data_IF_634208571785
#
_entry.id   IF_634208571785
#
_cell.length_a   1.000
_cell.length_b   1.000
_cell.length_c   1.000
_cell.angle_alpha   90.00
_cell.angle_beta   90.00
_cell.angle_gamma   90.00
#
_symmetry.space_group_name_H-M   'P 1'
#
loop_
_entity.id
_entity.type
_entity.pdbx_description
1 polymer ?
#
# COMPACT_ATOMS: atom_id res chain seq x y z
N UNK A 1 -23.17 -35.52 -41.80
CA UNK A 1 -24.27 -34.25 -41.16
C UNK A 1 -24.65 -34.47 -39.78
N UNK A 2 -25.76 -35.40 -39.69
CA UNK A 2 -26.58 -35.41 -38.70
C UNK A 2 -25.87 -35.77 -37.40
N UNK A 3 -24.32 -36.39 -37.33
CA UNK A 3 -23.27 -36.91 -36.19
C UNK A 3 -22.51 -35.49 -35.72
N UNK A 4 -22.24 -34.87 -36.81
CA UNK A 4 -21.45 -33.42 -36.50
C UNK A 4 -22.46 -32.08 -36.02
N UNK A 5 -23.68 -32.57 -36.80
CA UNK A 5 -24.49 -31.24 -36.09
C UNK A 5 -25.05 -31.66 -34.74
N UNK A 6 -25.22 -32.95 -33.94
CA UNK A 6 -25.28 -33.30 -32.64
C UNK A 6 -24.52 -33.19 -31.58
N UNK A 7 -23.05 -33.46 -32.80
CA UNK A 7 -21.96 -33.12 -31.53
C UNK A 7 -21.70 -31.80 -31.35
N UNK A 8 -21.68 -30.69 -32.11
CA UNK A 8 -21.98 -29.25 -32.00
C UNK A 8 -23.01 -29.35 -31.13
N UNK A 9 -23.95 -29.46 -30.88
CA UNK A 9 -25.49 -28.77 -30.54
C UNK A 9 -25.05 -29.78 -28.86
N UNK A 10 -24.75 -30.52 -28.89
CA UNK A 10 -25.23 -31.56 -27.23
C UNK A 10 -23.64 -31.71 -26.61
N UNK A 11 -22.54 -31.44 -27.52
CA UNK A 11 -21.40 -31.50 -26.51
C UNK A 11 -20.62 -30.31 -26.81
N UNK A 12 -20.12 -29.26 -27.88
CA UNK A 12 -19.52 -28.39 -28.21
C UNK A 12 -20.25 -26.99 -27.52
N UNK A 13 -21.08 -26.63 -27.59
CA UNK A 13 -21.74 -25.79 -27.66
C UNK A 13 -22.20 -25.13 -25.90
N UNK A 14 -22.49 -26.54 -25.31
CA UNK A 14 -22.38 -26.96 -23.90
C UNK A 14 -21.17 -26.43 -23.12
N UNK A 15 -20.27 -27.11 -23.86
CA UNK A 15 -18.62 -27.12 -23.00
C UNK A 15 -17.82 -25.91 -22.89
N UNK A 16 -18.37 -25.25 -24.82
CA UNK A 16 -18.15 -23.86 -24.83
C UNK A 16 -18.62 -22.85 -23.93
N UNK A 17 -19.96 -23.18 -23.65
CA UNK A 17 -20.90 -22.16 -22.56
C UNK A 17 -20.39 -22.06 -21.49
N UNK A 18 -19.81 -23.26 -21.18
CA UNK A 18 -19.02 -23.48 -19.26
C UNK A 18 -18.18 -23.03 -19.42
N UNK A 19 -17.30 -23.11 -20.29
CA UNK A 19 -15.67 -22.64 -20.51
C UNK A 19 -15.57 -20.99 -20.73
N UNK A 20 -16.60 -20.36 -21.37
CA UNK A 20 -16.83 -18.93 -21.64
C UNK A 20 -17.73 -18.16 -20.03
N UNK A 21 -18.08 -18.71 -19.19
CA UNK A 21 -18.94 -18.91 -17.98
C UNK A 21 -17.74 -18.74 -17.26
N UNK A 22 -16.65 -19.44 -16.94
CA UNK A 22 -15.37 -19.84 -16.38
C UNK A 22 -14.49 -18.95 -16.78
N UNK A 23 -14.67 -18.01 -17.68
CA UNK A 23 -13.79 -17.19 -18.32
C UNK A 23 -14.13 -15.65 -17.72
N UNK A 24 -15.26 -15.71 -17.35
CA UNK A 24 -15.47 -14.64 -17.01
C UNK A 24 -15.79 -14.36 -15.43
N UNK A 25 -15.71 -15.45 -14.48
CA UNK A 25 -15.67 -15.58 -13.39
C UNK A 25 -14.00 -15.18 -13.17
N UNK A 26 -13.02 -16.15 -13.84
CA UNK A 26 -11.96 -15.48 -13.64
C UNK A 26 -11.17 -14.38 -13.43
N UNK A 27 -12.24 -13.41 -14.83
CA UNK A 27 -11.97 -11.83 -14.93
C UNK A 27 -12.42 -10.67 -13.87
N UNK A 28 -13.52 -11.39 -13.29
CA UNK A 28 -14.23 -10.89 -12.19
C UNK A 28 -13.34 -10.93 -11.12
N UNK A 29 -12.84 -12.20 -10.71
CA UNK A 29 -11.92 -12.50 -9.60
C UNK A 29 -10.27 -11.48 -10.00
N UNK A 30 -10.17 -11.32 -11.14
CA UNK A 30 -8.51 -11.07 -11.20
C UNK A 30 -8.85 -9.08 -11.07
N UNK A 31 -10.72 -8.67 -11.77
CA UNK A 31 -10.81 -7.19 -11.34
C UNK A 31 -10.41 -7.58 -9.66
N UNK A 32 -11.47 -8.27 -8.90
CA UNK A 32 -11.29 -8.33 -7.52
C UNK A 32 -10.06 -8.12 -6.52
N UNK A 33 -9.07 -9.08 -7.22
CA UNK A 33 -7.62 -8.86 -7.06
C UNK A 33 -6.61 -7.21 -6.74
N UNK A 34 -7.08 -6.59 -7.97
CA UNK A 34 -6.93 -5.50 -8.22
C UNK A 34 -7.19 -4.85 -7.28
N UNK A 35 -8.34 -4.43 -7.28
CA UNK A 35 -9.61 -4.01 -6.14
C UNK A 35 -9.05 -3.79 -5.04
N UNK A 36 -8.73 -5.05 -3.89
CA UNK A 36 -8.30 -5.47 -3.29
C UNK A 36 -6.82 -4.86 -2.79
N UNK A 37 -5.58 -4.88 -3.91
CA UNK A 37 -4.64 -4.82 -3.94
C UNK A 37 -4.68 -2.99 -3.22
N UNK A 38 -5.22 -2.66 -4.39
CA UNK A 38 -5.25 -0.71 -4.03
C UNK A 38 -5.97 -0.04 -2.74
N UNK A 39 -7.17 -0.92 -2.41
CA UNK A 39 -8.17 -0.50 -1.25
C UNK A 39 -7.40 -1.05 0.32
N UNK A 40 -6.35 -2.50 0.22
CA UNK A 40 -5.59 -2.40 1.26
C UNK A 40 -4.21 -1.78 1.26
N UNK A 41 -4.01 -1.49 0.63
CA UNK A 41 -2.84 -0.22 0.42
C UNK A 41 -3.52 1.44 1.23
N UNK A 42 -4.70 1.76 0.51
CA UNK A 42 -5.45 2.45 1.00
C UNK A 42 -5.98 3.04 2.50
N UNK A 43 -6.31 1.78 3.19
CA UNK A 43 -6.78 1.62 4.56
C UNK A 43 -5.51 1.58 5.14
N UNK A 44 -4.10 0.88 4.70
CA UNK A 44 -3.37 0.94 5.62
C UNK A 44 -2.69 2.45 5.94
N UNK A 45 -3.38 2.52 7.26
CA UNK A 45 -2.93 4.32 7.91
C UNK A 45 -2.74 3.69 9.17
N UNK A 46 -1.87 4.44 9.85
CA UNK A 46 -1.19 4.57 11.31
C UNK A 46 -2.20 4.64 12.16
N UNK A 47 -3.59 5.40 11.73
CA UNK A 47 -4.30 5.92 12.40
C UNK A 47 -5.60 5.10 12.30
N UNK A 48 -6.09 3.61 11.76
CA UNK A 48 -6.96 2.95 11.69
C UNK A 48 -6.52 1.60 12.43
N UNK A 49 -6.64 1.64 14.03
CA UNK A 49 -6.32 0.32 14.95
C UNK A 49 -7.65 -0.72 15.29
N UNK A 50 -8.95 -0.09 15.00
CA UNK A 50 -10.43 -0.39 15.41
C UNK A 50 -10.22 -1.74 14.61
N UNK A 51 -10.24 -1.91 13.31
CA UNK A 51 -10.30 -2.56 12.40
C UNK A 51 -8.80 -2.91 10.91
N UNK A 52 -9.18 -4.36 10.73
CA UNK A 52 -7.77 -4.61 9.73
C UNK A 52 -7.97 -3.89 8.71
N UNK A 53 -6.95 -3.23 8.04
CA UNK A 53 -7.23 -3.11 6.03
C UNK A 53 -7.35 -3.86 5.34
N UNK A 54 -6.63 -5.04 5.79
CA UNK A 54 -7.16 -6.44 5.13
C UNK A 54 -8.38 -6.72 5.02
N UNK A 55 -8.89 -6.79 6.11
CA UNK A 55 -10.57 -7.57 6.24
C UNK A 55 -11.35 -6.71 5.62
N UNK A 56 -11.85 -4.79 5.95
CA UNK A 56 -11.88 -4.24 5.12
C UNK A 56 -11.92 -4.13 3.61
N UNK A 57 -11.22 -4.07 3.44
CA UNK A 57 -10.72 -4.27 1.95
C UNK A 57 -11.33 -5.49 1.09
N UNK A 58 -11.24 -6.86 1.57
CA UNK A 58 -11.54 -7.78 1.07
C UNK A 58 -13.62 -7.43 1.16
N UNK A 59 -14.03 -7.05 2.09
CA UNK A 59 -15.66 -6.91 2.11
C UNK A 59 -16.22 -5.62 1.25
N UNK A 60 -15.18 -4.58 0.93
CA UNK A 60 -15.50 -3.79 0.08
C UNK A 60 -15.30 -3.89 -1.48
N UNK A 61 -14.27 -5.50 -1.77
CA UNK A 61 -14.07 -5.84 -3.01
C UNK A 61 -15.26 -6.76 -2.96
N UNK A 62 -15.69 -7.69 -2.09
CA UNK A 62 -16.88 -9.08 -2.03
C UNK A 62 -18.20 -7.96 -2.87
N UNK A 63 -18.56 -6.78 -1.63
CA UNK A 63 -19.29 -5.89 -2.44
C UNK A 63 -19.52 -5.27 -3.72
N UNK A 64 -18.23 -4.61 -4.12
CA UNK A 64 -18.50 -4.17 -5.53
C UNK A 64 -18.36 -5.05 -6.64
N UNK A 65 -17.87 -6.36 -6.48
CA UNK A 65 -17.41 -7.26 -7.56
C UNK A 65 -19.46 -7.51 -8.17
N UNK A 66 -19.53 -8.10 -6.38
CA UNK A 66 -21.21 -8.72 -6.71
C UNK A 66 -21.93 -7.24 -7.35
N UNK A 67 -21.98 -6.38 -6.77
CA UNK A 67 -22.72 -5.49 -7.78
C UNK A 67 -22.78 -5.38 -9.34
N UNK A 68 -21.12 -5.23 -9.39
CA UNK A 68 -21.20 -5.52 -10.95
C UNK A 68 -21.59 -6.33 -11.76
N UNK A 69 -21.41 -7.81 -11.03
CA UNK A 69 -22.11 -9.20 -11.52
C UNK A 69 -23.62 -8.75 -11.68
N UNK A 70 -24.20 -8.10 -10.44
CA UNK A 70 -25.75 -8.26 -10.57
C UNK A 70 -26.04 -7.24 -11.64
N UNK A 71 -25.59 -5.77 -11.64
CA UNK A 71 -26.22 -4.96 -12.60
C UNK A 71 -25.72 -5.49 -14.35
N UNK A 72 -25.24 -6.11 -14.21
CA UNK A 72 -24.96 -6.60 -15.89
C UNK A 72 -25.92 -7.69 -16.05
N UNK A 73 -25.84 -8.51 -14.69
CA UNK A 73 -27.07 -9.61 -15.36
C UNK A 73 -28.40 -8.94 -15.11
N UNK A 74 -28.91 -7.88 -14.71
CA UNK A 74 -29.81 -7.01 -14.42
C UNK A 74 -30.09 -6.68 -15.92
N UNK A 75 -29.23 -6.22 -16.02
CA UNK A 75 -29.17 -5.02 -17.75
C UNK A 75 -29.47 -6.27 -18.96
N UNK A 76 -28.92 -7.43 -18.68
CA UNK A 76 -29.40 -8.35 -19.73
C UNK A 76 -30.49 -8.72 -20.02
N UNK A 77 -31.13 -9.20 -18.51
CA UNK A 77 -32.48 -9.70 -18.22
C UNK A 77 -33.63 -8.16 -18.89
N UNK A 78 -32.88 -7.39 -18.52
CA UNK A 78 -33.89 -6.06 -19.14
C UNK A 78 -33.96 -5.95 -20.59
N UNK A 79 -33.56 -6.35 -21.46
CA UNK A 79 -33.54 -6.68 -22.87
C UNK A 79 -34.61 -7.63 -23.42
N UNK A 80 -34.70 -8.80 -22.06
CA UNK A 80 -35.61 -9.67 -22.85
C UNK A 80 -37.04 -9.69 -21.82
N UNK A 81 -37.31 -8.72 -21.00
CA UNK A 81 -38.48 -8.54 -20.34
C UNK A 81 -39.08 -7.31 -21.03
N UNK A 82 -40.50 -7.37 -21.37
CA UNK A 82 -41.21 -6.27 -21.58
C UNK A 82 -42.18 -5.50 -20.76
N UNK A 83 -40.98 -5.22 -19.45
CA UNK A 83 -41.79 -4.61 -18.25
C UNK A 83 -41.04 -3.35 -18.02
N UNK A 84 -41.64 -2.47 -17.35
CA UNK A 84 -41.00 -1.15 -16.59
C UNK A 84 -40.71 -1.28 -15.38
N UNK A 85 -40.10 -3.14 -15.28
CA UNK A 85 -40.45 -3.23 -13.59
C UNK A 85 -39.01 -3.54 -13.31
N UNK A 86 -37.58 -3.02 -14.13
CA UNK A 86 -36.23 -2.37 -13.76
C UNK A 86 -36.54 -0.83 -13.87
N UNK A 87 -35.77 -0.18 -13.14
CA UNK A 87 -35.65 1.22 -12.81
C UNK A 87 -34.77 1.45 -13.56
N UNK A 88 -35.35 3.02 -14.06
CA UNK A 88 -34.59 3.32 -15.27
C UNK A 88 -33.27 4.12 -14.42
N UNK A 89 -32.41 4.13 -13.44
CA UNK A 89 -31.74 4.29 -12.60
C UNK A 89 -30.35 3.41 -12.35
N UNK A 90 -30.96 1.76 -12.92
CA UNK A 90 -30.37 0.95 -13.05
C UNK A 90 -29.09 1.03 -13.98
N UNK A 91 -28.84 1.39 -15.19
CA UNK A 91 -27.90 2.04 -15.99
C UNK A 91 -27.10 2.96 -15.18
N UNK A 92 -27.44 3.94 -14.61
CA UNK A 92 -26.76 5.11 -13.81
C UNK A 92 -26.08 4.34 -12.42
N UNK A 93 -26.56 3.62 -12.11
CA UNK A 93 -25.81 2.40 -10.61
C UNK A 93 -25.18 1.71 -11.09
N UNK A 94 -24.92 1.64 -12.73
CA UNK A 94 -24.14 0.64 -12.82
C UNK A 94 -22.48 0.96 -12.81
N UNK A 95 -22.37 2.65 -13.01
CA UNK A 95 -21.47 3.56 -13.68
C UNK A 95 -20.87 3.69 -12.05
N UNK A 96 -21.41 3.61 -11.11
CA UNK A 96 -20.12 3.74 -9.79
C UNK A 96 -19.44 2.34 -9.72
N UNK A 97 -19.58 0.95 -9.27
CA UNK A 97 -18.61 0.52 -9.31
C UNK A 97 -17.97 0.02 -10.52
N UNK A 98 -18.20 0.90 -11.72
CA UNK A 98 -17.57 0.83 -12.89
C UNK A 98 -16.24 1.87 -12.64
N UNK A 99 -16.93 2.95 -12.42
CA UNK A 99 -15.93 4.21 -12.12
C UNK A 99 -15.03 3.64 -11.33
N UNK A 100 -15.42 3.18 -9.92
CA UNK A 100 -14.18 2.74 -8.66
C UNK A 100 -13.37 1.71 -9.46
N UNK A 101 -13.58 0.79 -9.77
CA UNK A 101 -12.78 -0.78 -10.96
C UNK A 101 -11.96 0.02 -11.25
N UNK A 102 -11.96 1.10 -12.64
CA UNK A 102 -11.50 1.88 -13.30
C UNK A 102 -10.28 2.79 -12.48
N UNK A 103 -10.67 3.46 -11.58
CA UNK A 103 -9.84 4.33 -10.69
C UNK A 103 -8.54 3.41 -9.85
N UNK A 104 -9.18 1.98 -9.47
CA UNK A 104 -8.15 0.97 -8.76
C UNK A 104 -7.66 0.31 -9.66
N UNK A 105 -8.14 0.32 -11.30
CA UNK A 105 -6.68 -0.70 -12.15
C UNK A 105 -6.22 0.59 -12.70
N UNK A 106 -6.50 2.32 -12.46
CA UNK A 106 -5.10 3.20 -12.84
C UNK A 106 -4.44 2.82 -11.76
N UNK A 107 -4.57 3.33 -10.31
CA UNK A 107 -4.14 3.22 -9.04
C UNK A 107 -3.13 2.33 -8.94
N UNK A 108 -3.46 0.74 -9.25
CA UNK A 108 -2.64 -0.37 -9.50
C UNK A 108 -1.91 -0.31 -10.65
N UNK A 109 -2.28 -0.15 -11.87
CA UNK A 109 -0.76 0.22 -13.03
C UNK A 109 -0.36 0.84 -12.47
N UNK A 110 -0.10 2.29 -12.12
CA UNK A 110 0.49 3.76 -11.64
C UNK A 110 1.24 3.00 -10.67
N UNK A 111 0.96 2.32 -9.47
CA UNK A 111 1.64 1.23 -8.36
C UNK A 111 2.86 0.59 -9.16
N UNK A 112 2.45 -0.50 -9.88
CA UNK A 112 2.92 -1.65 -9.78
C UNK A 112 4.23 -1.60 -11.18
N UNK A 113 3.47 -0.79 -12.40
CA UNK A 113 4.48 -0.64 -13.37
C UNK A 113 5.33 0.77 -13.18
N UNK A 114 4.16 2.25 -12.88
CA UNK A 114 5.52 3.39 -12.94
C UNK A 114 6.05 3.55 -11.56
N UNK A 115 5.63 3.18 -10.92
CA UNK A 115 6.70 2.89 -9.54
C UNK A 115 7.23 1.49 -9.17
N UNK A 116 7.02 0.80 -9.90
CA UNK A 116 7.72 -0.79 -9.88
C UNK A 116 9.13 -1.06 -8.98
N UNK A 117 10.30 0.10 -8.74
CA UNK A 117 11.08 -0.17 -8.45
C UNK A 117 11.36 0.51 -6.91
N UNK A 118 10.03 1.38 -7.05
CA UNK A 118 10.42 2.47 -5.77
C UNK A 118 9.89 1.44 -4.42
N UNK A 119 10.76 0.54 -3.94
CA UNK A 119 10.98 -0.14 -2.38
C UNK A 119 11.29 1.04 -1.38
N UNK A 120 9.87 1.29 -0.61
CA UNK A 120 10.12 2.32 0.30
C UNK A 120 10.73 2.03 1.24
N UNK A 121 10.86 0.67 1.89
CA UNK A 121 11.68 0.15 2.47
C UNK A 121 12.74 0.30 2.71
N UNK A 122 13.77 0.20 1.19
CA UNK A 122 15.21 0.37 1.03
C UNK A 122 15.65 1.90 1.29
N UNK A 123 14.53 2.79 0.62
CA UNK A 123 14.93 4.31 0.63
C UNK A 123 14.54 4.20 2.49
N UNK A 124 13.85 4.17 3.14
CA UNK A 124 13.66 4.10 4.39
C UNK A 124 14.87 3.60 5.62
N UNK A 125 15.10 2.43 4.88
CA UNK A 125 16.53 1.69 5.67
C UNK A 125 17.70 2.61 5.45
N UNK A 126 18.17 2.96 4.24
CA UNK A 126 19.36 3.68 3.45
C UNK A 126 19.04 5.35 4.43
N UNK A 127 17.86 5.84 4.70
CA UNK A 127 17.56 7.06 5.26
C UNK A 127 18.41 6.93 6.71
N UNK A 128 17.77 5.81 7.72
CA UNK A 128 18.26 5.61 8.47
C UNK A 128 19.44 5.36 8.80
N UNK A 129 20.08 4.44 7.87
CA UNK A 129 21.54 4.54 7.77
C UNK A 129 22.52 5.59 8.06
N UNK A 130 21.93 6.57 7.14
CA UNK A 130 22.53 7.91 6.68
C UNK A 130 22.10 8.75 7.98
N UNK A 131 20.98 8.64 8.91
CA UNK A 131 20.54 9.65 9.73
C UNK A 131 21.84 8.92 11.21
N UNK A 132 21.62 7.29 11.19
CA UNK A 132 22.43 6.28 12.25
C UNK A 132 23.78 7.20 12.29
N UNK A 133 24.71 7.25 11.14
CA UNK A 133 25.86 7.59 10.53
C UNK A 133 26.16 9.30 11.25
N UNK A 134 25.14 9.93 11.20
CA UNK A 134 25.17 11.36 11.21
C UNK A 134 25.78 11.75 12.91
N UNK A 135 24.54 10.53 13.04
CA UNK A 135 24.61 10.60 14.79
C UNK A 135 25.59 10.19 15.60
N UNK A 136 26.62 9.53 14.84
CA UNK A 136 27.73 8.78 15.33
C UNK A 136 28.84 9.61 14.64
N UNK A 137 28.83 10.37 14.05
CA UNK A 137 29.73 11.49 13.56
C UNK A 137 29.61 12.37 14.21
N UNK A 138 28.13 12.98 14.58
CA UNK A 138 28.15 14.10 15.66
C UNK A 138 29.07 14.09 16.93
N UNK A 139 29.01 12.73 17.21
CA UNK A 139 29.24 11.88 18.81
C UNK A 139 30.71 12.11 18.87
N UNK A 140 31.11 11.34 17.57
CA UNK A 140 32.69 11.87 17.47
C UNK A 140 33.38 13.17 17.44
N UNK A 141 32.62 13.98 16.93
CA UNK A 141 33.41 15.59 17.00
C UNK A 141 33.05 16.16 18.52
N UNK A 142 32.16 15.92 18.96
CA UNK A 142 31.50 16.15 20.10
C UNK A 142 32.91 15.98 21.18
N UNK A 143 33.54 14.58 20.94
CA UNK A 143 34.54 13.85 21.68
C UNK A 143 35.83 14.65 21.00
N UNK A 144 35.75 14.52 20.22
CA UNK A 144 37.36 15.26 19.49
C UNK A 144 37.26 17.16 20.33
N UNK A 145 36.26 18.09 20.08
CA UNK A 145 36.60 18.89 21.17
C UNK A 145 36.52 19.25 22.49
N UNK A 146 35.75 18.14 23.07
CA UNK A 146 36.01 17.74 24.35
C UNK A 146 37.57 17.56 24.75
N UNK A 147 38.38 16.77 23.65
CA UNK A 147 39.72 16.23 24.08
C UNK A 147 40.35 17.55 23.87
N UNK A 148 40.25 18.49 22.89
CA UNK A 148 40.99 19.51 22.63
C UNK A 148 40.93 20.60 23.56
N UNK A 149 39.49 21.17 23.85
CA UNK A 149 39.20 21.96 25.06
C UNK A 149 40.36 20.97 26.37
N UNK A 150 40.00 20.00 26.61
CA UNK A 150 40.87 19.71 28.16
C UNK A 150 42.12 19.60 28.16
N UNK A 151 42.89 19.45 27.18
CA UNK A 151 43.93 19.68 26.48
C UNK A 151 44.75 21.09 26.68
N UNK A 152 44.17 22.05 25.93
CA UNK A 152 44.16 23.18 26.12
C UNK A 152 44.29 24.06 26.94
N UNK A 153 43.30 23.63 28.64
CA UNK A 153 43.01 24.11 29.55
C UNK A 153 44.36 23.29 30.69
N UNK A 154 44.90 22.66 30.05
CA UNK A 154 45.54 21.91 31.52
C UNK A 154 46.78 22.34 31.48
N UNK A 155 47.54 23.02 30.81
CA UNK A 155 48.78 24.12 31.69
C UNK A 155 47.82 25.24 32.35
N UNK A 156 47.01 25.91 32.18
CA UNK A 156 46.47 26.69 33.14
C UNK A 156 45.91 26.47 34.30
N UNK A 157 45.26 25.17 34.44
CA UNK A 157 44.50 24.19 35.71
C UNK A 157 45.97 23.59 36.12
N UNK A 158 46.86 23.51 35.49
CA UNK A 158 48.50 22.98 36.57
C UNK A 158 48.58 23.87 37.45
N UNK A 159 48.85 25.34 36.48
CA UNK A 159 49.28 26.60 37.12
C UNK A 159 48.29 27.01 38.23
N UNK A 160 47.21 26.87 38.41
CA UNK A 160 46.19 27.12 38.89
C UNK A 160 46.10 26.46 40.04
N UNK A 161 46.58 24.78 40.10
CA UNK A 161 46.40 23.52 41.02
C UNK A 161 48.00 24.03 41.58
N UNK A 162 48.94 24.33 41.07
CA UNK A 162 50.38 25.00 41.70
C UNK A 162 49.89 26.20 43.07
N UNK A 163 49.81 27.28 42.27
CA UNK A 163 49.39 28.55 42.68
C UNK A 163 48.64 28.18 44.61
N UNK A 164 47.58 27.46 44.05
CA UNK A 164 46.75 26.81 45.25
C UNK A 164 47.58 26.62 46.54
N UNK A 165 48.52 25.34 45.70
CA UNK A 165 49.48 24.62 46.99
C UNK A 165 50.23 25.66 47.45
N UNK A 166 50.63 26.24 46.83
CA UNK A 166 51.99 27.00 47.25
C UNK A 166 51.50 28.16 48.20
N UNK A 167 49.41 28.31 48.24
CA UNK A 167 49.50 29.47 48.61
C UNK A 167 48.79 28.66 50.16
N UNK A 168 48.45 27.50 49.73
CA UNK A 168 48.07 26.53 51.43
C UNK A 168 49.20 26.09 52.29
N UNK A 169 50.71 26.25 51.22
CA UNK A 169 51.95 25.85 52.03
C UNK A 169 52.37 26.89 52.63
N UNK A 170 51.92 27.74 52.24
CA UNK A 170 52.66 28.89 53.10
C UNK A 170 51.62 29.28 54.00
N UNK A 171 50.44 29.31 54.36
CA UNK A 171 49.53 29.05 55.45
C UNK A 171 49.59 28.10 56.28
N UNK A 172 50.11 27.28 56.17
CA UNK A 172 50.36 26.08 57.29
C UNK A 172 51.48 25.75 57.44
N UNK A 173 52.40 26.43 57.00
CA UNK A 173 54.46 26.42 57.66
C UNK A 173 54.80 27.24 58.74
N UNK A 174 54.16 28.38 59.32
CA UNK A 174 54.76 29.12 60.03
C UNK A 174 55.69 30.33 60.00
N UNK A 175 55.91 29.81 58.63
CA UNK A 175 57.62 30.08 58.30
C UNK A 175 57.55 31.97 57.57
N UNK A 176 56.46 31.83 56.95
CA UNK A 176 55.98 33.40 56.15
C UNK A 176 55.08 34.23 57.14
N UNK A 177 55.53 35.36 57.03
CA UNK A 177 54.31 36.78 57.39
C UNK A 177 53.35 36.94 56.68
N UNK A 178 52.25 37.56 57.79
CA UNK A 178 51.17 37.78 56.83
C UNK A 178 50.85 38.43 56.02
N UNK A 179 52.11 39.14 55.55
CA UNK A 179 52.24 40.08 54.52
C UNK A 179 52.37 39.08 52.97
N UNK A 180 53.38 37.97 53.31
CA UNK A 180 53.82 37.39 52.46
C UNK A 180 52.47 36.38 52.31
N UNK A 181 51.66 35.88 52.74
CA UNK A 181 50.90 35.06 53.08
C UNK A 181 49.70 35.77 51.94
N UNK A 182 49.22 36.90 52.36
CA UNK A 182 48.47 37.93 51.19
C UNK A 182 49.18 37.97 49.71
N UNK A 183 50.10 38.06 50.05
CA UNK A 183 50.78 37.91 48.08
C UNK A 183 50.98 36.58 47.60
N UNK A 184 50.80 35.60 48.27
CA UNK A 184 50.49 34.29 47.46
C UNK A 184 49.25 33.95 47.05
N UNK A 185 48.14 34.57 48.40
CA UNK A 185 46.49 34.15 47.87
C UNK A 185 46.28 35.51 46.89
N UNK A 186 46.76 36.69 46.63
CA UNK A 186 46.46 37.55 45.66
C UNK A 186 47.08 37.06 43.84
N UNK A 187 48.20 36.44 43.98
CA UNK A 187 48.75 35.27 43.06
C UNK A 187 48.06 34.73 42.44
N UNK A 188 47.26 33.90 43.39
CA UNK A 188 46.22 32.47 43.02
C UNK A 188 45.47 32.91 42.56
N UNK A 189 44.56 34.27 43.19
CA UNK A 189 43.59 35.24 42.77
C UNK A 189 43.81 35.45 40.77
N UNK A 190 44.99 36.13 40.84
CA UNK A 190 45.08 36.24 39.38
C UNK A 190 45.43 35.17 38.43
N UNK A 191 45.84 33.82 38.65
CA UNK A 191 46.06 33.10 37.75
C UNK A 191 44.95 32.56 37.70
N UNK A 192 43.95 32.13 38.69
CA UNK A 192 42.12 31.82 38.73
C UNK A 192 41.67 32.77 37.91
N UNK A 193 41.58 33.89 37.92
CA UNK A 193 40.93 34.86 36.52
C UNK A 193 41.61 34.69 35.51
N UNK A 194 42.80 34.41 35.10
CA UNK A 194 43.70 34.36 33.84
C UNK A 194 42.86 32.63 33.31
N UNK A 195 42.64 31.50 34.31
CA UNK A 195 42.29 30.27 33.66
C UNK A 195 40.68 30.37 33.13
N UNK A 196 39.89 31.05 34.04
CA UNK A 196 38.29 31.23 34.16
C UNK A 196 38.22 32.39 32.59
N UNK A 197 38.81 33.13 32.11
CA UNK A 197 39.34 33.79 31.11
C UNK A 197 39.25 33.02 29.96
N UNK A 198 40.20 32.29 29.90
CA UNK A 198 40.65 31.61 29.05
C UNK A 198 40.05 30.09 28.58
N UNK A 199 39.34 29.98 29.58
CA UNK A 199 38.13 28.69 29.67
C UNK A 199 37.23 29.07 28.78
N UNK A 200 36.31 30.47 29.15
CA UNK A 200 35.41 31.38 28.42
C UNK A 200 35.96 31.33 27.02
N UNK A 201 36.89 31.89 26.27
CA UNK A 201 37.64 32.04 25.39
C UNK A 201 37.83 31.12 24.61
N UNK A 202 38.40 30.15 25.01
CA UNK A 202 38.67 28.96 24.14
C UNK A 202 36.94 27.79 24.01
N UNK A 203 36.64 27.78 24.94
CA UNK A 203 34.83 26.96 25.36
C UNK A 203 34.16 27.83 23.84
N UNK A 204 34.33 29.26 23.88
CA UNK A 204 33.44 29.72 22.87
C UNK A 204 34.29 29.09 21.40
N UNK A 205 35.66 29.72 21.06
CA UNK A 205 36.16 29.56 20.01
C UNK A 205 36.01 27.73 19.62
N UNK A 206 36.22 26.75 20.10
CA UNK A 206 35.68 25.41 19.95
C UNK A 206 34.71 25.17 19.85
N UNK A 207 33.27 25.61 20.66
CA UNK A 207 31.99 25.64 20.15
C UNK A 207 31.36 26.24 18.56
N UNK A 208 32.43 27.35 17.89
CA UNK A 208 32.19 27.90 16.92
C UNK A 208 32.55 27.15 15.71
N UNK A 209 33.82 26.29 16.30
CA UNK A 209 34.46 25.49 15.53
C UNK A 209 33.70 24.35 15.33
N UNK A 210 33.00 23.53 16.22
CA UNK A 210 32.24 22.66 16.30
C UNK A 210 30.80 22.75 16.02
N UNK A 211 30.50 23.88 16.41
CA UNK A 211 28.95 23.93 15.40
C UNK A 211 29.09 24.00 14.28
N UNK A 212 30.21 24.91 13.58
CA UNK A 212 29.93 24.68 11.87
C UNK A 212 30.30 23.01 11.15
N UNK A 213 31.64 22.67 11.55
CA UNK A 213 31.45 21.21 11.41
C UNK A 213 30.20 20.40 11.63
N UNK A 214 29.49 20.59 12.54
CA UNK A 214 28.65 19.84 12.82
C UNK A 214 27.05 20.51 11.52
N UNK A 215 27.41 21.44 11.14
CA UNK A 215 26.17 22.06 10.73
C UNK A 215 27.01 21.64 8.95
N UNK A 216 28.18 21.48 8.72
CA UNK A 216 28.77 20.99 7.57
C UNK A 216 27.89 19.72 7.19
N UNK A 217 28.31 18.45 8.30
CA UNK A 217 27.81 17.49 8.14
C UNK A 217 26.34 16.92 7.64
N UNK A 218 25.34 17.66 8.65
CA UNK A 218 24.04 18.08 8.74
C UNK A 218 23.46 18.34 7.15
N UNK A 219 24.41 19.48 6.25
CA UNK A 219 24.60 19.60 4.97
C UNK A 219 23.89 18.75 4.01
N UNK A 220 25.30 17.96 4.18
CA UNK A 220 26.06 16.53 3.62
C UNK A 220 24.88 15.78 3.37
N UNK A 221 24.17 14.95 4.90
CA UNK A 221 23.82 14.06 5.18
C UNK A 221 22.41 14.85 4.34
N UNK A 222 21.77 15.76 4.56
CA UNK A 222 20.32 16.54 4.02
C UNK A 222 20.38 16.36 2.71
N UNK A 223 22.12 16.69 1.89
CA UNK A 223 22.05 16.71 0.43
C UNK A 223 22.04 15.06 -0.38
N UNK A 224 22.74 13.92 0.83
CA UNK A 224 22.47 12.93 0.12
C UNK A 224 20.78 12.30 0.24
N UNK A 225 19.99 12.51 1.39
CA UNK A 225 19.09 12.42 1.51
C UNK A 225 18.02 12.65 0.10
N UNK A 226 18.43 14.02 0.12
CA UNK A 226 17.73 14.73 -1.02
C UNK A 226 17.75 14.03 -2.05
N UNK A 227 19.35 13.51 -2.56
CA UNK A 227 19.67 12.74 -3.62
C UNK A 227 18.85 11.85 -3.93
N UNK A 228 18.66 10.67 -2.79
CA UNK A 228 18.14 9.43 -2.85
C UNK A 228 16.17 9.91 -3.20
N UNK A 229 16.02 10.96 -2.91
CA UNK A 229 14.47 11.39 -3.29
C UNK A 229 14.56 11.89 -4.87
N UNK A 230 15.70 12.33 -5.54
CA UNK A 230 16.09 13.02 -6.42
C UNK A 230 15.99 12.45 -8.12
N UNK A 231 16.74 11.03 -7.19
CA UNK A 231 16.74 9.77 -8.61
C UNK A 231 15.67 9.49 -9.13
N UNK A 232 14.59 10.42 -8.57
CA UNK A 232 12.65 10.20 -8.82
C UNK A 232 12.66 9.81 -10.49
N UNK A 233 13.36 10.07 -11.38
CA UNK A 233 12.63 10.00 -12.74
C UNK A 233 13.93 8.80 -12.87
N UNK A 234 15.08 8.02 -12.61
CA UNK A 234 15.86 7.28 -13.01
C UNK A 234 15.73 6.10 -12.84
N UNK A 235 15.35 5.52 -11.59
CA UNK A 235 15.00 4.35 -10.96
C UNK A 235 13.43 4.27 -11.68
N UNK A 236 12.66 4.77 -11.64
CA UNK A 236 11.20 4.19 -11.09
C UNK A 236 10.24 2.98 -12.42
N UNK A 237 11.11 3.47 -13.26
CA UNK A 237 10.25 2.53 -14.34
C UNK A 237 10.42 1.04 -14.42
N UNK A 238 9.45 0.34 -14.78
CA UNK A 238 9.85 -1.08 -14.88
C UNK A 238 10.86 -1.56 -15.78
N UNK A 239 11.82 -2.46 -15.61
CA UNK A 239 12.87 -2.13 -16.79
C UNK A 239 12.67 -3.01 -17.83
N UNK A 240 11.52 -3.76 -17.92
CA UNK A 240 10.87 -4.50 -19.15
C UNK A 240 9.98 -3.50 -20.39
N UNK A 241 9.24 -2.68 -19.49
CA UNK A 241 9.19 -1.47 -20.04
C UNK A 241 9.46 -0.30 -20.54
N UNK A 242 10.45 0.37 -19.66
CA UNK A 242 11.42 1.13 -19.88
C UNK A 242 12.29 1.04 -21.33
N UNK A 243 12.87 -0.41 -21.10
CA UNK A 243 13.58 -1.29 -22.33
C UNK A 243 13.10 -1.40 -23.51
N UNK A 244 11.63 -1.98 -23.38
CA UNK A 244 10.95 -1.94 -24.86
C UNK A 244 10.39 -0.76 -25.23
N UNK A 245 10.24 0.49 -24.43
CA UNK A 245 9.51 2.06 -25.09
C UNK A 245 11.26 2.17 -25.64
N UNK A 246 12.28 2.30 -24.99
CA UNK A 246 13.57 2.87 -25.74
C UNK A 246 14.17 2.16 -27.06
N UNK A 247 13.79 0.83 -26.87
CA UNK A 247 14.04 0.08 -28.19
C UNK A 247 12.81 0.79 -29.35
N UNK A 248 11.64 0.74 -28.87
CA UNK A 248 10.63 1.36 -29.71
C UNK A 248 10.85 2.86 -30.28
N UNK A 249 10.64 3.61 -28.93
CA UNK A 249 11.62 4.93 -29.51
C UNK A 249 12.79 5.06 -30.42
N UNK A 250 14.33 4.15 -30.61
CA UNK A 250 14.97 4.94 -30.80
C UNK A 250 14.46 4.01 -32.32
N UNK A 251 13.67 2.86 -32.74
CA UNK A 251 12.98 2.55 -34.01
C UNK A 251 12.59 4.26 -34.84
N UNK A 252 11.54 4.50 -33.79
CA UNK A 252 10.48 6.08 -34.87
C UNK A 252 11.16 7.52 -34.60
N UNK A 253 12.07 7.50 -33.50
CA UNK A 253 12.58 8.77 -33.69
C UNK A 253 14.08 8.77 -32.81
N UNK A 254 15.31 9.42 -33.31
CA UNK A 254 16.37 9.23 -32.61
C UNK A 254 16.43 10.41 -31.00
N UNK A 255 15.35 10.17 -30.55
CA UNK A 255 15.02 11.00 -29.12
C UNK A 255 15.55 10.34 -28.13
N UNK A 256 17.45 10.84 -27.74
CA UNK A 256 18.16 10.70 -26.79
C UNK A 256 18.04 10.22 -25.16
N UNK A 257 16.87 10.91 -24.71
CA UNK A 257 16.22 11.60 -23.85
C UNK A 257 15.02 10.30 -23.49
N UNK A 258 14.94 9.38 -22.40
CA UNK A 258 13.73 8.66 -21.92
C UNK A 258 12.76 9.38 -21.07
N UNK A 259 11.51 9.50 -21.66
CA UNK A 259 10.19 10.82 -21.63
C UNK A 259 9.15 10.03 -20.29
N UNK A 260 9.59 10.28 -19.27
CA UNK A 260 9.14 10.10 -17.84
C UNK A 260 7.53 10.52 -17.84
N UNK A 261 7.28 11.72 -18.86
CA UNK A 261 5.36 11.68 -19.08
C UNK A 261 5.15 10.66 -20.23
N UNK A 262 5.76 10.51 -21.19
CA UNK A 262 5.27 9.47 -22.13
C UNK A 262 5.18 8.05 -21.38
N UNK A 263 5.97 8.05 -20.30
CA UNK A 263 6.28 6.42 -19.89
C UNK A 263 4.64 6.43 -18.79
N UNK A 264 4.33 7.56 -18.38
CA UNK A 264 3.32 7.66 -17.38
C UNK A 264 2.16 7.53 -18.24
N UNK A 265 1.98 8.02 -19.29
CA UNK A 265 0.64 8.11 -20.19
C UNK A 265 0.76 6.90 -20.76
N UNK A 266 1.74 5.80 -21.12
CA UNK A 266 1.88 4.58 -21.13
C UNK A 266 1.65 3.36 -20.43
N UNK A 267 1.43 3.68 -19.27
CA UNK A 267 1.03 2.92 -17.80
C UNK A 267 0.05 3.22 -17.69
N UNK A 268 -0.99 4.61 -17.29
CA UNK A 268 -2.34 4.80 -17.73
C UNK A 268 -3.03 4.34 -18.96
N UNK A 269 -2.52 4.29 -19.87
CA UNK A 269 -3.01 3.72 -20.77
C UNK A 269 -3.41 2.10 -20.27
N UNK A 270 -2.48 1.50 -20.25
CA UNK A 270 -2.65 -0.08 -20.01
C UNK A 270 -3.55 -0.58 -18.60
N UNK A 271 -3.68 0.48 -17.68
CA UNK A 271 -4.55 0.45 -16.79
C UNK A 271 -6.01 0.72 -17.30
N UNK A 272 -6.14 1.15 -17.97
CA UNK A 272 -7.51 1.89 -18.78
C UNK A 272 -7.81 0.94 -19.41
N UNK A 273 -7.15 0.84 -20.44
CA UNK A 273 -7.27 -0.58 -21.51
C UNK A 273 -7.74 -2.18 -20.52
N UNK A 274 -6.97 -2.76 -19.64
CA UNK A 274 -6.74 -3.49 -18.61
C UNK A 274 -8.51 -3.46 -18.02
N UNK A 275 -8.70 -2.23 -17.48
CA UNK A 275 -9.79 -1.77 -16.87
C UNK A 275 -10.98 -2.03 -17.93
N UNK A 276 -11.24 -1.68 -18.81
CA UNK A 276 -12.29 -1.95 -19.92
C UNK A 276 -12.19 -3.51 -20.26
N UNK A 277 -10.98 -4.20 -20.86
CA UNK A 277 -10.89 -5.43 -21.06
C UNK A 277 -11.62 -6.22 -20.11
N UNK A 278 -11.26 -6.62 -18.79
CA UNK A 278 -11.74 -7.09 -17.56
C UNK A 278 -13.80 -6.77 -17.89
N UNK A 279 -14.27 -5.57 -17.89
CA UNK A 279 -15.29 -5.01 -17.37
C UNK A 279 -16.38 -6.05 -18.51
N UNK A 280 -15.23 -5.27 -20.38
CA UNK A 280 -16.18 -5.99 -21.08
C UNK A 280 -16.34 -7.35 -20.91
N UNK A 281 -15.28 -8.46 -20.96
CA UNK A 281 -15.66 -9.77 -20.74
C UNK A 281 -16.60 -10.01 -19.50
N UNK A 282 -16.70 -9.78 -18.29
CA UNK A 282 -17.55 -9.92 -17.01
C UNK A 282 -18.92 -9.40 -18.18
N UNK A 283 -19.10 -8.35 -18.62
CA UNK A 283 -20.89 -7.63 -18.90
C UNK A 283 -21.36 -8.30 -20.08
N UNK A 284 -20.38 -9.27 -21.19
CA UNK A 284 -20.51 -10.30 -21.92
C UNK A 284 -21.30 -11.42 -21.51
N UNK A 285 -20.09 -11.79 -20.30
CA UNK A 285 -20.82 -13.26 -19.45
C UNK A 285 -21.95 -13.20 -18.67
N UNK A 286 -22.29 -12.23 -17.87
CA UNK A 286 -23.13 -12.09 -17.25
C UNK A 286 -24.43 -12.00 -17.44
N UNK A 287 -24.37 -11.02 -19.10
CA UNK A 287 -25.36 -10.55 -20.00
C UNK A 287 -25.60 -11.85 -20.34
N UNK A 288 -24.91 -12.90 -21.61
CA UNK A 288 -25.14 -14.07 -21.70
C UNK A 288 -25.72 -15.10 -20.64
N UNK A 289 -25.11 -14.80 -19.79
CA UNK A 289 -26.08 -16.13 -18.51
C UNK A 289 -27.33 -15.55 -17.77
N UNK A 290 -27.46 -14.10 -18.40
CA UNK A 290 -28.91 -13.70 -17.98
C UNK A 290 -29.99 -13.59 -19.11
N UNK A 291 -29.85 -14.00 -20.62
CA UNK A 291 -30.72 -14.46 -21.44
C UNK A 291 -31.16 -15.84 -21.19
N UNK A 292 -32.85 -15.05 -21.51
CA UNK A 292 -33.96 -16.35 -21.07
C UNK A 292 -34.15 -17.16 -21.75
N UNK A 293 -34.13 -18.84 -21.54
CA UNK A 293 -33.59 -19.85 -22.40
C UNK A 293 -34.55 -20.06 -23.32
N UNK A 294 -35.85 -19.75 -23.19
CA UNK A 294 -36.67 -19.97 -24.50
C UNK A 294 -36.39 -19.02 -25.54
N UNK A 295 -35.60 -17.80 -25.44
CA UNK A 295 -34.84 -16.85 -26.84
C UNK A 295 -34.10 -17.58 -27.28
N UNK A 296 -32.92 -18.69 -26.76
CA UNK A 296 -31.80 -19.03 -27.24
C UNK A 296 -31.85 -20.38 -28.34
N UNK A 297 -33.24 -21.14 -27.84
CA UNK A 297 -33.26 -22.42 -28.85
C UNK A 297 -34.71 -22.45 -29.46
N UNK A 298 -34.92 -22.36 -30.69
CA UNK A 298 -36.34 -22.44 -30.92
C UNK A 298 -37.17 -24.24 -30.28
N UNK A 299 -38.38 -23.55 -30.23
CA UNK A 299 -39.55 -24.63 -29.20
C UNK A 299 -38.89 -26.15 -29.62
N UNK A 300 -38.53 -26.33 -30.49
CA UNK A 300 -38.71 -27.99 -30.69
C UNK A 300 -37.64 -28.86 -30.07
N UNK A 301 -36.37 -28.37 -29.59
CA UNK A 301 -35.51 -28.94 -28.70
C UNK A 301 -35.10 -28.68 -27.31
N UNK A 302 -35.51 -28.24 -26.57
CA UNK A 302 -35.65 -28.39 -25.21
C UNK A 302 -34.56 -29.61 -24.93
N UNK A 303 -33.48 -29.56 -24.99
CA UNK A 303 -32.63 -30.91 -23.62
C UNK A 303 -33.06 -30.26 -22.29
N UNK A 304 -33.50 -31.16 -21.98
CA UNK A 304 -34.36 -30.61 -19.92
C UNK A 304 -33.07 -30.40 -19.38
N UNK A 305 -31.41 -30.19 -19.93
CA UNK A 305 -30.73 -29.34 -19.05
C UNK A 305 -30.38 -28.01 -19.13
N UNK A 306 -30.85 -27.13 -20.31
CA UNK A 306 -30.33 -26.06 -20.56
C UNK A 306 -31.47 -25.25 -19.75
N UNK A 307 -32.33 -25.62 -19.21
CA UNK A 307 -34.03 -24.83 -18.88
C UNK A 307 -33.25 -24.98 -16.73
N UNK A 308 -32.62 -26.30 -16.90
CA UNK A 308 -32.27 -26.43 -15.39
C UNK A 308 -30.99 -25.66 -15.43
N UNK A 309 -30.30 -25.28 -16.24
CA UNK A 309 -28.87 -24.55 -15.95
C UNK A 309 -29.33 -23.27 -15.87
N UNK A 310 -30.28 -22.94 -15.95
CA UNK A 310 -30.85 -21.53 -16.28
C UNK A 310 -30.98 -21.23 -15.00
N UNK A 311 -32.22 -21.79 -14.67
CA UNK A 311 -32.49 -21.71 -13.36
C UNK A 311 -31.88 -22.02 -12.05
N UNK A 312 -30.59 -22.91 -11.87
CA UNK A 312 -29.81 -23.02 -11.15
C UNK A 312 -28.45 -21.68 -11.25
N UNK A 313 -28.43 -20.91 -12.53
CA UNK A 313 -27.75 -19.42 -12.50
C UNK A 313 -28.70 -18.46 -11.86
N UNK A 314 -29.73 -18.73 -12.27
CA UNK A 314 -30.98 -17.49 -11.61
C UNK A 314 -30.79 -17.62 -9.97
N UNK A 315 -30.78 -19.04 -9.66
CA UNK A 315 -30.75 -18.74 -7.54
C UNK A 315 -29.08 -18.77 -7.42
N UNK A 316 -28.35 -19.30 -7.72
CA UNK A 316 -27.02 -19.04 -7.43
C UNK A 316 -26.62 -17.78 -7.30
N UNK A 317 -27.12 -16.74 -8.50
CA UNK A 317 -26.91 -15.33 -8.47
C UNK A 317 -27.91 -14.64 -7.15
N UNK A 318 -28.84 -15.10 -6.74
CA UNK A 318 -29.80 -14.53 -6.20
C UNK A 318 -29.37 -14.83 -5.19
N UNK A 319 -29.16 -16.17 -4.66
CA UNK A 319 -27.88 -16.69 -3.15
C UNK A 319 -27.28 -15.78 -3.13
N UNK A 320 -26.47 -15.69 -3.73
CA UNK A 320 -24.93 -14.51 -3.83
C UNK A 320 -25.15 -13.35 -3.10
N UNK A 321 -26.56 -12.92 -3.73
CA UNK A 321 -26.77 -11.19 -3.16
C UNK A 321 -27.77 -11.46 -1.82
N UNK A 322 -28.14 -12.50 -1.59
CA UNK A 322 -28.37 -12.92 0.02
C UNK A 322 -27.61 -13.71 1.20
N UNK A 323 -26.03 -13.88 0.62
CA UNK A 323 -25.24 -14.17 0.92
C UNK A 323 -24.25 -12.83 1.52
N UNK A 324 -24.40 -11.97 0.96
CA UNK A 324 -23.27 -10.85 0.55
C UNK A 324 -23.93 -10.05 1.65
N UNK A 325 -25.34 -9.80 1.76
CA UNK A 325 -26.23 -8.99 2.39
C UNK A 325 -25.55 -9.58 3.83
N UNK A 326 -25.88 -10.86 3.57
CA UNK A 326 -25.82 -11.62 5.10
C UNK A 326 -24.47 -10.84 5.81
N UNK A 327 -23.40 -11.26 5.01
CA UNK A 327 -21.98 -11.52 5.25
C UNK A 327 -21.45 -9.48 5.63
N UNK A 328 -22.29 -8.79 5.14
CA UNK A 328 -22.09 -6.98 5.90
C UNK A 328 -22.86 -7.01 6.63
N UNK A 329 -24.38 -7.28 7.09
CA UNK A 329 -25.18 -7.17 8.21
C UNK A 329 -24.27 -7.81 9.50
N UNK A 330 -23.88 -9.29 9.37
CA UNK A 330 -23.05 -9.54 10.16
C UNK A 330 -21.62 -8.93 11.04
N UNK A 331 -21.41 -8.43 9.58
CA UNK A 331 -19.86 -7.62 9.84
C UNK A 331 -20.37 -6.58 10.59
N UNK A 332 -21.54 -5.72 10.30
CA UNK A 332 -21.76 -4.38 10.91
C UNK A 332 -21.66 -4.50 12.26
N UNK A 333 -22.80 -5.57 12.48
CA UNK A 333 -22.90 -6.02 13.94
C UNK A 333 -21.68 -6.44 14.35
N UNK A 334 -20.93 -7.05 14.23
CA UNK A 334 -19.07 -7.62 14.50
C UNK A 334 -19.11 -6.16 14.91
N UNK A 335 -18.46 -5.45 13.65
CA UNK A 335 -17.73 -3.81 14.37
C UNK A 335 -18.59 -3.47 15.71
N UNK A 336 -20.20 -3.35 15.46
CA UNK A 336 -20.91 -2.66 16.39
C UNK A 336 -20.24 -2.91 18.01
N UNK A 337 -20.49 -4.49 17.89
CA UNK A 337 -19.98 -5.63 19.48
C UNK A 337 -18.89 -5.65 19.87
N UNK A 338 -17.58 -5.44 19.40
CA UNK A 338 -16.03 -5.83 19.12
C UNK A 338 -15.14 -4.97 18.87
N UNK A 339 -14.57 -4.23 20.44
CA UNK A 339 -13.48 -3.79 20.02
C UNK A 339 -12.36 -3.54 19.30
N UNK A 340 -12.16 -4.59 19.00
CA UNK A 340 -10.80 -5.14 18.22
C UNK A 340 -11.20 -6.21 17.26
N UNK A 341 -11.19 -5.85 15.60
CA UNK A 341 -11.35 -7.27 14.71
C UNK A 341 -10.35 -7.99 14.19
N UNK A 342 -10.13 -9.20 15.12
CA UNK A 342 -9.31 -9.25 14.03
C UNK A 342 -9.43 -10.52 12.59
N UNK A 343 -8.47 -10.82 12.01
CA UNK A 343 -8.48 -11.28 10.69
C UNK A 343 -9.01 -13.24 10.64
N UNK A 344 -8.89 -13.61 12.42
CA UNK A 344 -9.59 -15.18 12.35
C UNK A 344 -11.00 -14.70 12.28
N UNK A 345 -11.67 -13.96 12.96
CA UNK A 345 -12.92 -13.75 13.73
C UNK A 345 -14.14 -13.48 11.75
N UNK A 346 -13.48 -12.57 11.21
CA UNK A 346 -14.30 -12.43 9.63
C UNK A 346 -13.56 -13.85 8.55
N UNK A 347 -12.34 -14.39 8.43
CA UNK A 347 -12.58 -15.31 7.93
C UNK A 347 -13.51 -16.60 8.81
N UNK A 348 -13.94 -16.81 9.88
CA UNK A 348 -14.74 -18.15 10.76
C UNK A 348 -16.26 -17.36 10.05
N UNK A 349 -16.46 -16.34 10.41
CA UNK A 349 -18.13 -15.73 9.51
C UNK A 349 -17.75 -15.99 8.13
N UNK A 350 -17.28 -15.76 7.78
CA UNK A 350 -17.01 -15.93 5.86
C UNK A 350 -17.54 -17.07 6.15
N UNK A 351 -16.62 -18.28 6.26
CA UNK A 351 -16.83 -19.45 6.18
C UNK A 351 -18.20 -20.22 6.45
N UNK A 352 -18.57 -19.52 7.71
CA UNK A 352 -19.56 -19.80 8.25
C UNK A 352 -21.19 -19.37 7.52
N UNK A 353 -21.03 -18.56 6.85
CA UNK A 353 -21.70 -18.29 5.54
C UNK A 353 -21.58 -18.76 4.64
N UNK A 354 -20.39 -19.24 4.28
CA UNK A 354 -20.48 -19.97 2.78
C UNK A 354 -20.64 -21.45 2.93
N UNK A 355 -20.83 -22.07 4.31
CA UNK A 355 -21.23 -22.98 4.29
C UNK A 355 -22.90 -23.34 5.33
N UNK A 356 -23.47 -22.23 5.24
CA UNK A 356 -24.91 -21.69 5.14
C UNK A 356 -25.12 -21.92 3.84
N UNK A 357 -24.53 -21.64 2.98
CA UNK A 357 -25.35 -21.17 1.72
C UNK A 357 -24.86 -22.27 0.97
N UNK A 358 -24.11 -23.08 1.05
CA UNK A 358 -23.63 -24.76 1.03
C UNK A 358 -24.24 -25.62 0.98
N UNK A 359 -24.86 -25.48 2.18
CA UNK A 359 -26.08 -26.43 2.86
C UNK A 359 -27.46 -25.97 2.54
N UNK A 360 -27.83 -24.49 2.38
CA UNK A 360 -29.24 -24.11 1.93
C UNK A 360 -29.03 -24.62 -0.02
N UNK A 361 -28.22 -24.55 -0.51
CA UNK A 361 -28.21 -24.88 -1.56
C UNK A 361 -27.91 -26.52 -2.22
N UNK A 362 -27.55 -27.01 -1.03
CA UNK A 362 -27.53 -28.65 -1.23
C UNK A 362 -28.80 -29.15 -0.73
N UNK A 363 -29.58 -29.04 0.36
CA UNK A 363 -30.66 -29.40 0.88
C UNK A 363 -31.21 -28.96 0.02
N UNK A 364 -31.74 -28.32 -0.95
CA UNK A 364 -32.37 -28.29 -1.91
C UNK A 364 -32.82 -28.73 -3.76
N UNK A 365 -31.28 -28.89 -3.54
CA UNK A 365 -30.60 -30.32 -4.49
C UNK A 365 -31.22 -31.63 -3.72
N UNK A 366 -31.37 -31.95 -2.37
CA UNK A 366 -31.70 -33.09 -2.37
C UNK A 366 -33.30 -33.27 -2.28
N UNK A 367 -33.89 -32.35 -1.98
CA UNK A 367 -35.65 -32.01 -1.79
C UNK A 367 -36.52 -32.08 -3.58
N UNK A 368 -35.39 -31.62 -4.31
CA UNK A 368 -35.49 -31.69 -5.81
C UNK A 368 -35.97 -33.00 -6.38
N UNK A 369 -34.62 -33.52 -5.70
CA UNK A 369 -34.04 -35.29 -5.99
C UNK A 369 -35.18 -36.26 -6.30
N UNK A 370 -35.49 -35.65 -4.12
CA UNK A 370 -36.75 -36.47 -3.68
C UNK A 370 -37.68 -36.81 -4.14
N UNK A 371 -38.28 -35.06 -5.07
CA UNK A 371 -39.38 -35.36 -5.82
C UNK A 371 -39.45 -35.69 -7.07
N UNK A 372 -38.54 -36.57 -7.57
CA UNK A 372 -38.27 -36.61 -8.76
C UNK A 372 -37.73 -38.99 -9.07
N UNK A 373 -38.26 -38.84 -7.36
CA UNK A 373 -38.26 -40.74 -7.44
C UNK A 373 -39.80 -40.24 -7.20
#
# INVERSE_FOLDING_TARGET
MNLLKYLINNVVIPLATVCFFIVGCLAAFTSALIEYCVLKKLFMSSYVSFISPKIISVLLVIILEYFKIYFCFLDGRQKHIDSNFFPPYSRLLKLIPLGLSLFCSLIFSVSTLYMSNYNEESINSTTQQIESQLNTDINSINKKYDRKLTKALSPYKKNEQQTFNDYRNAQHSGIYSQAQIKRFYKSYLKVRRIHNKQRIALSKEFNDDKNKEISDLKKDARVKINNLSNDKNSIYSNTVISTFLKNLTNIFSPIQKFNSILYFLIVCAIGISTSLFLELVISFTFQFVSIPLDKLLPHTNIAPYSAKFAAWCDKVILTGIQAICCVTLVFMMLLISTRNLTASHFIICFLVVLLLLYLKIWYFHLIYFSKIL
#
